data_IF_049505278471
#
_entry.id   IF_049505278471
#
_cell.length_a   1.000
_cell.length_b   1.000
_cell.length_c   1.000
_cell.angle_alpha   90.00
_cell.angle_beta   90.00
_cell.angle_gamma   90.00
#
_symmetry.space_group_name_H-M   'P 1'
#
loop_
_entity.id
_entity.type
_entity.pdbx_description
1 polymer ?
#
# COMPACT_ATOMS: atom_id res chain seq x y z
N UNK A 1 -16.57 -20.96 10.89
CA UNK A 1 -15.06 -20.96 10.98
C UNK A 1 -14.02 -19.89 11.56
N UNK A 2 -13.77 -20.33 12.52
CA UNK A 2 -12.78 -19.00 13.49
C UNK A 2 -11.72 -18.52 12.30
N UNK A 3 -11.31 -17.45 12.15
CA UNK A 3 -10.37 -17.10 11.31
C UNK A 3 -9.21 -17.43 12.25
N UNK A 4 -8.77 -17.96 11.39
CA UNK A 4 -7.13 -18.08 11.75
C UNK A 4 -6.69 -16.48 12.12
N UNK A 5 -6.14 -15.92 12.83
CA UNK A 5 -5.82 -15.12 13.29
C UNK A 5 -4.10 -15.33 13.91
N UNK A 6 -3.38 -15.79 13.15
CA UNK A 6 -2.23 -16.67 13.52
C UNK A 6 -1.22 -15.32 14.30
N UNK A 7 -1.23 -14.49 14.55
CA UNK A 7 -1.35 -12.98 15.03
C UNK A 7 -1.65 -13.09 16.41
N UNK A 8 -2.55 -13.50 17.03
CA UNK A 8 -3.40 -13.65 18.38
C UNK A 8 -1.98 -14.94 19.41
N UNK A 9 -1.32 -14.55 19.75
CA UNK A 9 -0.60 -15.00 20.86
C UNK A 9 0.87 -15.44 20.67
N UNK A 10 1.50 -15.43 22.17
CA UNK A 10 3.10 -15.17 22.31
C UNK A 10 3.98 -15.45 21.13
N UNK A 11 3.96 -16.29 20.10
CA UNK A 11 4.63 -16.24 18.81
C UNK A 11 5.01 -15.20 18.41
N UNK A 12 4.36 -14.26 18.85
CA UNK A 12 4.29 -12.66 18.13
C UNK A 12 5.85 -12.20 18.33
N UNK A 13 6.05 -12.13 19.73
CA UNK A 13 6.99 -11.44 20.13
C UNK A 13 8.56 -12.52 19.52
N UNK A 14 8.80 -13.50 19.70
CA UNK A 14 9.30 -14.15 19.18
C UNK A 14 10.23 -13.78 17.56
N UNK A 15 9.05 -13.60 17.33
CA UNK A 15 8.95 -13.76 15.63
C UNK A 15 9.04 -11.88 15.17
N UNK A 16 8.95 -11.22 16.25
CA UNK A 16 9.34 -9.11 16.08
C UNK A 16 10.83 -9.34 16.57
N UNK A 17 11.13 -10.25 17.55
CA UNK A 17 12.27 -10.08 17.88
C UNK A 17 13.59 -10.37 16.57
N UNK A 18 13.06 -11.68 16.00
CA UNK A 18 13.92 -12.44 15.15
C UNK A 18 13.95 -11.36 13.78
N UNK A 19 12.44 -10.44 13.49
CA UNK A 19 12.36 -10.02 12.94
C UNK A 19 13.41 -8.27 12.82
N UNK A 20 13.28 -8.12 14.00
CA UNK A 20 14.39 -7.13 14.44
C UNK A 20 15.08 -6.81 14.70
N UNK A 21 15.97 -8.31 14.44
CA UNK A 21 17.71 -8.33 14.75
C UNK A 21 18.17 -9.43 13.74
N UNK A 22 17.49 -9.46 12.33
CA UNK A 22 17.73 -10.90 11.43
C UNK A 22 17.21 -9.85 10.17
N UNK A 23 16.04 -9.02 10.13
CA UNK A 23 15.36 -8.77 8.67
C UNK A 23 16.15 -7.01 8.77
N UNK A 24 15.66 -6.43 9.74
CA UNK A 24 15.46 -4.90 9.55
C UNK A 24 16.79 -4.90 9.64
N UNK A 25 18.02 -5.09 9.93
CA UNK A 25 19.24 -5.00 9.24
C UNK A 25 19.96 -4.95 7.92
N UNK A 26 19.09 -5.99 7.20
CA UNK A 26 19.22 -6.20 6.10
C UNK A 26 18.31 -5.44 5.04
N UNK A 27 17.28 -4.73 5.76
CA UNK A 27 16.34 -3.70 4.88
C UNK A 27 17.10 -2.56 4.53
N UNK A 28 16.65 -2.10 3.42
CA UNK A 28 17.45 -1.15 2.65
C UNK A 28 16.05 0.12 2.80
N UNK A 29 14.48 -0.28 2.98
CA UNK A 29 13.21 0.25 3.11
C UNK A 29 12.54 -0.04 3.61
N UNK A 30 11.79 0.09 4.90
CA UNK A 30 10.63 -0.20 5.85
C UNK A 30 9.52 0.23 5.10
N UNK A 31 8.22 -0.65 4.93
CA UNK A 31 7.31 -0.36 4.73
C UNK A 31 6.46 -0.74 5.18
N UNK A 32 5.55 0.13 5.74
CA UNK A 32 4.38 -0.26 6.96
C UNK A 32 3.32 1.17 6.69
N UNK A 33 1.96 0.07 7.25
CA UNK A 33 0.90 1.16 7.73
C UNK A 33 1.28 1.86 9.19
N UNK A 34 0.88 3.19 9.18
CA UNK A 34 1.30 4.09 10.82
C UNK A 34 1.32 3.44 11.70
N UNK A 35 0.31 2.63 11.93
CA UNK A 35 -0.33 2.35 13.26
C UNK A 35 0.19 0.80 13.19
N UNK A 36 0.62 -0.13 12.72
CA UNK A 36 1.52 -1.21 12.64
C UNK A 36 2.76 -0.96 12.76
N UNK A 37 3.24 -0.15 12.55
CA UNK A 37 4.61 0.16 12.28
C UNK A 37 4.97 0.67 13.91
N UNK A 38 3.86 1.86 14.56
CA UNK A 38 3.95 2.02 15.91
C UNK A 38 4.28 0.86 16.74
N UNK A 39 2.73 -0.15 16.80
CA UNK A 39 3.12 -1.18 17.82
C UNK A 39 4.42 -1.94 17.67
N UNK A 40 5.02 -2.05 16.30
CA UNK A 40 6.37 -3.06 16.92
C UNK A 40 7.30 -2.38 16.48
N UNK A 41 7.63 -0.51 16.49
CA UNK A 41 8.90 -0.53 16.40
C UNK A 41 9.00 0.58 18.17
N UNK A 42 7.48 1.24 18.61
CA UNK A 42 7.72 1.97 19.69
C UNK A 42 6.49 1.20 20.43
N UNK A 43 6.30 0.12 20.89
CA UNK A 43 5.31 -0.64 21.81
C UNK A 43 5.54 -0.39 22.80
N UNK A 44 6.17 0.24 23.49
CA UNK A 44 6.06 1.49 24.75
C UNK A 44 5.88 3.28 24.60
N UNK A 45 5.59 2.96 23.51
CA UNK A 45 5.17 5.00 23.39
C UNK A 45 4.46 5.40 24.00
N UNK A 46 4.33 6.78 24.91
CA UNK A 46 3.99 7.10 26.01
C UNK A 46 4.03 8.72 25.83
N UNK A 47 3.57 9.01 24.56
CA UNK A 47 3.49 10.38 23.80
C UNK A 47 2.41 10.75 23.88
N UNK A 48 1.72 11.68 24.44
CA UNK A 48 0.08 12.18 24.17
C UNK A 48 -0.48 12.09 22.75
N UNK A 49 0.68 12.23 21.42
CA UNK A 49 0.15 11.79 20.30
C UNK A 49 0.62 10.55 19.66
N UNK A 50 -0.11 10.38 18.57
CA UNK A 50 0.61 9.30 17.67
C UNK A 50 2.17 9.69 17.39
N UNK A 51 3.26 8.70 17.14
CA UNK A 51 4.55 8.85 16.83
C UNK A 51 4.54 9.29 15.28
N UNK A 52 5.33 10.51 15.15
CA UNK A 52 5.26 11.02 13.30
C UNK A 52 6.03 9.76 12.94
N UNK A 53 6.27 9.77 11.67
CA UNK A 53 7.08 9.03 10.69
C UNK A 53 8.57 9.09 10.84
N UNK A 54 8.86 10.45 11.29
CA UNK A 54 10.12 10.63 11.93
C UNK A 54 10.08 9.65 13.31
N UNK A 55 9.80 9.60 14.04
CA UNK A 55 9.95 9.02 15.25
C UNK A 55 9.66 7.44 14.83
N UNK A 56 8.58 7.35 14.26
CA UNK A 56 9.03 5.66 13.41
C UNK A 56 10.20 5.47 12.52
N UNK A 57 10.77 6.14 11.54
CA UNK A 57 12.08 5.84 11.03
C UNK A 57 13.38 6.07 11.64
N UNK A 58 13.10 7.17 13.19
CA UNK A 58 14.19 6.77 14.20
C UNK A 58 14.70 5.92 14.60
N UNK A 59 13.21 4.70 15.27
CA UNK A 59 13.45 3.50 15.61
C UNK A 59 13.59 2.38 14.71
N UNK A 60 13.30 2.37 13.05
CA UNK A 60 13.67 1.74 12.21
C UNK A 60 14.95 1.68 11.95
N UNK A 61 15.34 3.16 12.06
CA UNK A 61 17.23 3.10 11.73
C UNK A 61 18.23 2.47 13.11
N UNK A 62 17.27 2.81 13.98
CA UNK A 62 18.22 2.22 15.55
C UNK A 62 18.46 0.80 15.63
N UNK A 63 17.31 0.04 14.64
CA UNK A 63 17.40 -1.48 14.18
C UNK A 63 18.31 -1.82 12.82
N UNK A 64 18.62 -0.61 12.64
CA UNK A 64 19.63 -1.05 11.23
C UNK A 64 18.67 -0.46 9.87
N UNK A 65 17.26 -0.12 9.79
CA UNK A 65 16.85 0.42 8.67
C UNK A 65 16.74 1.89 8.78
N UNK A 66 17.80 2.01 7.10
CA UNK A 66 17.93 3.30 7.09
C UNK A 66 16.78 4.28 6.60
N UNK A 67 15.85 4.09 5.72
CA UNK A 67 14.60 4.65 4.92
C UNK A 67 13.13 3.52 5.92
N UNK A 68 12.65 4.49 6.08
CA UNK A 68 10.73 3.91 6.40
C UNK A 68 9.84 4.79 5.55
N UNK A 69 8.74 3.82 4.61
CA UNK A 69 8.22 4.23 3.97
C UNK A 69 6.87 4.36 4.80
N UNK A 70 5.88 5.31 5.87
CA UNK A 70 4.84 5.09 6.53
C UNK A 70 4.19 5.43 5.91
N UNK A 71 2.78 4.52 5.88
CA UNK A 71 1.13 4.66 4.86
C UNK A 71 0.58 4.94 6.11
N UNK A 72 -0.48 5.32 5.43
CA UNK A 72 -1.81 5.72 6.06
C UNK A 72 -1.82 6.67 7.54
N UNK A 73 -1.19 7.54 7.24
CA UNK A 73 -0.68 9.08 8.39
C UNK A 73 -2.03 9.83 8.08
N UNK A 74 -2.66 10.48 8.91
CA UNK A 74 -3.57 11.06 8.87
C UNK A 74 -3.23 12.09 8.22
N UNK A 75 -4.26 12.41 6.77
CA UNK A 75 -3.82 13.42 5.80
C UNK A 75 -4.15 14.96 6.78
N UNK A 76 -4.28 16.28 5.79
CA UNK A 76 -4.99 17.51 5.86
C UNK A 76 -6.13 17.25 6.67
N UNK A 77 -7.43 16.22 5.96
CA UNK A 77 -8.76 15.97 6.57
C UNK A 77 -9.10 14.89 6.18
N UNK A 78 -9.79 14.42 6.97
CA UNK A 78 -10.68 12.83 7.48
C UNK A 78 -10.58 11.87 6.11
N UNK A 79 -10.94 12.73 4.96
CA UNK A 79 -10.98 12.31 3.68
C UNK A 79 -9.36 11.92 3.01
N UNK A 80 -8.42 12.26 3.03
CA UNK A 80 -6.96 11.67 2.98
C UNK A 80 -6.68 11.11 3.66
N UNK A 81 -5.35 10.48 2.99
CA UNK A 81 -4.11 10.11 3.72
C UNK A 81 -2.63 10.36 3.55
N UNK A 82 -1.40 10.61 4.31
CA UNK A 82 -0.75 11.01 4.08
C UNK A 82 0.26 9.53 4.08
N UNK A 83 1.38 9.73 2.92
CA UNK A 83 2.34 8.56 3.03
C UNK A 83 3.54 9.15 3.02
N UNK A 84 4.37 9.24 3.66
CA UNK A 84 5.93 9.87 4.03
C UNK A 84 6.62 8.89 4.09
N UNK A 85 7.84 9.09 3.09
CA UNK A 85 9.30 8.49 3.22
C UNK A 85 10.17 9.61 4.26
N UNK A 86 10.58 8.49 5.27
CA UNK A 86 11.01 9.25 6.18
C UNK A 86 12.42 8.75 6.72
N UNK A 87 13.29 9.44 7.13
CA UNK A 87 14.76 9.16 7.62
C UNK A 87 14.70 10.24 9.26
N UNK A 88 15.78 9.44 10.38
CA UNK A 88 15.88 10.43 11.69
C UNK A 88 15.66 11.76 11.81
N UNK A 89 16.76 12.05 10.42
CA UNK A 89 16.94 13.31 10.09
C UNK A 89 15.55 14.28 9.41
N UNK A 90 14.42 13.67 8.94
CA UNK A 90 13.74 13.92 8.35
C UNK A 90 12.47 13.62 7.22
N UNK A 91 11.76 14.20 6.64
CA UNK A 91 11.21 13.50 5.77
C UNK A 91 11.69 13.42 4.17
N UNK A 92 11.68 12.64 3.44
CA UNK A 92 11.95 13.20 2.41
C UNK A 92 11.06 13.12 1.16
N UNK A 93 9.98 12.44 1.28
CA UNK A 93 8.98 12.67 0.38
C UNK A 93 7.29 12.35 1.14
N UNK A 94 7.01 13.35 0.77
CA UNK A 94 5.43 13.52 1.62
C UNK A 94 4.64 13.69 0.14
N UNK A 95 3.40 12.47 -0.05
CA UNK A 95 2.40 12.52 -0.48
C UNK A 95 0.54 12.12 -0.24
N UNK A 96 -0.16 12.89 -0.16
CA UNK A 96 -1.21 12.86 0.10
C UNK A 96 -2.31 12.61 -1.14
N UNK A 97 -3.37 11.23 -0.77
CA UNK A 97 -4.52 10.54 -1.40
C UNK A 97 -5.67 10.96 -0.71
N UNK A 98 -6.54 11.22 -1.49
CA UNK A 98 -7.92 10.31 -1.40
C UNK A 98 -8.10 9.34 -0.50
N UNK A 99 -8.83 9.28 0.24
CA UNK A 99 -8.84 8.13 1.42
C UNK A 99 -10.80 6.93 0.61
N UNK A 100 -10.00 6.14 0.05
CA UNK A 100 -10.96 5.27 -0.51
C UNK A 100 -11.83 4.66 0.12
N UNK A 101 -12.89 4.86 0.44
CA UNK A 101 -14.01 3.37 1.05
C UNK A 101 -13.74 2.54 1.05
N UNK A 102 -13.62 0.81 1.95
CA UNK A 102 -13.78 0.20 2.01
C UNK A 102 -12.25 -0.39 2.74
N UNK A 103 -12.73 -2.16 2.64
CA UNK A 103 -11.28 -2.79 2.89
C UNK A 103 -10.66 -3.50 1.69
N UNK A 104 -9.13 -2.73 1.71
CA UNK A 104 -8.80 -3.18 0.72
C UNK A 104 -7.23 -4.41 1.16
N UNK A 105 -7.45 -5.58 0.40
CA UNK A 105 -6.26 -6.86 0.32
C UNK A 105 -5.54 -6.52 -0.47
N UNK A 106 -4.12 -6.72 0.09
CA UNK A 106 -2.93 -6.71 -0.73
C UNK A 106 -2.60 -5.20 -1.70
N UNK A 107 -2.88 -4.15 -0.95
CA UNK A 107 -2.60 -2.80 -0.89
C UNK A 107 -1.19 -2.72 -0.40
N UNK A 108 -0.35 -3.24 0.55
CA UNK A 108 0.82 -3.09 1.06
C UNK A 108 1.70 -4.24 0.38
N UNK A 109 1.66 -5.24 -0.10
CA UNK A 109 2.30 -5.89 -0.89
C UNK A 109 2.13 -5.40 -2.59
N UNK A 110 1.06 -5.01 -2.86
CA UNK A 110 1.41 -4.43 -4.34
C UNK A 110 2.42 -3.41 -4.06
N UNK A 111 2.28 -1.97 -3.13
CA UNK A 111 3.20 -1.13 -3.12
C UNK A 111 4.55 -1.50 -2.75
N UNK A 112 4.90 -2.80 -2.49
CA UNK A 112 6.13 -3.23 -1.65
C UNK A 112 6.47 -4.06 -3.22
N UNK A 113 6.12 -4.54 -3.91
CA UNK A 113 6.64 -5.03 -5.10
C UNK A 113 6.89 -3.73 -6.15
N UNK A 114 5.75 -2.56 -6.01
CA UNK A 114 5.87 -2.02 -7.24
C UNK A 114 7.22 -1.03 -7.01
N UNK A 115 7.74 -0.90 -5.57
CA UNK A 115 8.60 0.00 -5.29
C UNK A 115 9.98 -0.55 -5.20
N UNK A 116 10.07 -2.46 -5.01
CA UNK A 116 11.13 -3.12 -5.05
C UNK A 116 11.67 -3.08 -6.62
N UNK A 117 10.27 -3.43 -7.79
CA UNK A 117 10.77 -3.44 -9.14
C UNK A 117 11.58 -2.01 -9.69
N UNK A 118 10.70 -1.13 -9.13
CA UNK A 118 11.88 0.21 -9.39
C UNK A 118 12.83 0.42 -8.79
N UNK A 119 13.07 -0.07 -7.84
CA UNK A 119 14.53 0.01 -7.07
C UNK A 119 15.37 -0.81 -7.80
N UNK A 120 15.06 -1.82 -8.37
CA UNK A 120 15.95 -2.97 -9.15
C UNK A 120 16.01 -2.45 -10.34
N UNK A 121 15.17 -1.90 -10.92
CA UNK A 121 15.79 -0.86 -12.17
C UNK A 121 16.67 0.28 -11.98
N UNK A 122 16.84 0.65 -10.94
CA UNK A 122 18.48 1.54 -10.69
C UNK A 122 17.19 3.16 -10.43
N UNK A 123 15.79 3.14 -10.32
CA UNK A 123 15.52 4.36 -10.07
C UNK A 123 15.60 4.70 -9.10
N UNK A 124 15.91 6.16 -8.72
CA UNK A 124 16.40 6.53 -7.70
C UNK A 124 15.15 6.61 -6.03
N UNK A 125 15.83 6.53 -5.18
CA UNK A 125 14.85 6.58 -4.27
C UNK A 125 13.58 7.13 -4.00
N UNK A 126 13.62 8.37 -3.81
CA UNK A 126 12.13 9.07 -3.42
C UNK A 126 11.73 9.26 -4.61
N UNK A 127 11.93 9.03 -6.19
CA UNK A 127 11.23 8.72 -7.71
C UNK A 127 10.42 7.80 -7.19
N UNK A 128 11.11 6.66 -6.97
CA UNK A 128 10.48 5.08 -6.80
C UNK A 128 9.21 5.25 -5.97
N UNK A 129 9.36 5.77 -4.50
CA UNK A 129 8.59 6.23 -3.72
C UNK A 129 7.67 6.66 -4.36
N UNK A 130 7.92 7.81 -4.64
CA UNK A 130 6.51 8.93 -5.42
C UNK A 130 5.65 7.85 -6.47
N UNK A 131 6.51 7.24 -7.57
CA UNK A 131 6.31 6.73 -8.58
C UNK A 131 4.89 4.94 -8.06
N UNK A 132 5.89 4.70 -7.16
CA UNK A 132 4.97 2.89 -6.53
C UNK A 132 3.63 3.85 -5.97
N UNK A 133 4.19 4.54 -5.32
CA UNK A 133 2.40 5.18 -4.61
C UNK A 133 1.70 5.80 -5.41
N UNK A 134 1.63 6.41 -6.53
CA UNK A 134 0.80 6.53 -7.51
C UNK A 134 0.61 5.68 -8.28
N UNK A 135 1.37 4.52 -8.61
CA UNK A 135 0.81 3.53 -8.99
C UNK A 135 0.14 2.41 -8.17
N UNK A 136 -0.23 2.64 -7.00
CA UNK A 136 -0.58 2.01 -5.86
C UNK A 136 -2.42 2.77 -5.92
N UNK A 137 -1.97 4.11 -5.68
CA UNK A 137 -3.19 5.00 -5.50
C UNK A 137 -4.45 4.08 -6.84
N UNK A 138 -3.65 4.39 -8.63
CA UNK A 138 -4.43 4.19 -9.73
C UNK A 138 -4.89 2.63 -9.68
N UNK A 139 -4.12 1.66 -8.86
CA UNK A 139 -4.84 0.28 -8.56
C UNK A 139 -5.88 0.04 -7.61
N UNK A 140 -5.67 1.13 -6.58
CA UNK A 140 -6.98 1.16 -5.82
C UNK A 140 -7.82 1.61 -6.44
N UNK A 141 -8.05 2.89 -7.15
CA UNK A 141 -9.12 3.33 -7.38
C UNK A 141 -9.57 2.75 -8.55
N UNK A 142 -8.97 1.63 -9.41
CA UNK A 142 -9.68 0.53 -10.53
C UNK A 142 -9.99 -0.83 -9.54
N UNK A 143 -9.69 -0.56 -8.32
CA UNK A 143 -10.10 -2.05 -7.38
C UNK A 143 -11.53 -2.48 -7.73
N UNK A 144 -11.06 -4.38 -7.75
CA UNK A 144 -12.45 -4.96 -8.00
C UNK A 144 -12.79 -5.93 -6.56
N UNK A 145 -14.59 -6.12 -6.61
CA UNK A 145 -14.54 -6.98 -5.64
C UNK A 145 -14.41 -8.58 -6.63
N UNK A 146 -14.19 -9.85 -5.98
CA UNK A 146 -14.36 -10.95 -7.26
C UNK A 146 -15.11 -11.41 -5.89
N UNK A 147 -15.74 -11.35 -5.02
CA UNK A 147 -17.07 -11.83 -4.40
C UNK A 147 -17.42 -10.63 -3.29
N UNK A 148 -18.27 -11.04 -2.34
CA UNK A 148 -18.67 -10.54 -1.24
C UNK A 148 -17.73 -10.06 -0.12
N UNK A 149 -16.61 -10.40 -0.82
CA UNK A 149 -15.33 -9.68 0.15
C UNK A 149 -14.53 -8.48 0.13
N UNK A 150 -13.46 -8.79 0.21
CA UNK A 150 -12.83 -7.46 0.51
C UNK A 150 -12.30 -6.79 -1.16
N UNK A 151 -12.00 -5.40 -1.18
CA UNK A 151 -11.64 -4.90 -2.70
C UNK A 151 -10.42 -5.23 -2.94
N UNK A 152 -9.64 -5.71 -3.56
CA UNK A 152 -8.27 -5.95 -4.43
C UNK A 152 -7.88 -4.92 -5.44
N UNK A 153 -7.05 -4.43 -4.96
CA UNK A 153 -6.17 -3.98 -5.90
C UNK A 153 -5.82 -3.64 -7.65
N UNK A 154 -6.54 -3.39 -8.14
CA UNK A 154 -6.67 -3.60 -10.09
C UNK A 154 -5.07 -3.62 -10.22
N UNK A 155 -4.01 -4.79 -10.37
CA UNK A 155 -2.78 -4.47 -10.79
C UNK A 155 -2.57 -4.20 -11.94
N UNK A 156 -3.55 -4.39 -13.06
CA UNK A 156 -3.63 -4.32 -14.35
C UNK A 156 -4.32 -3.47 -15.24
N UNK A 157 -4.83 -2.23 -14.00
CA UNK A 157 -5.52 -1.39 -14.52
C UNK A 157 -5.53 -0.75 -15.94
N UNK A 158 -3.93 -0.82 -16.05
CA UNK A 158 -3.16 -0.02 -17.70
C UNK A 158 -3.37 -0.79 -19.26
N UNK A 159 -3.64 -1.81 -18.47
CA UNK A 159 -3.59 -2.94 -19.30
C UNK A 159 -5.25 -3.17 -19.83
N UNK A 160 -6.38 -2.86 -19.66
CA UNK A 160 -7.51 -3.14 -19.27
C UNK A 160 -8.34 -2.06 -20.93
N UNK A 161 -8.69 -3.09 -22.13
CA UNK A 161 -8.71 -2.37 -23.66
C UNK A 161 -9.89 -1.72 -23.14
N UNK A 162 -10.46 -0.02 -23.61
CA UNK A 162 -11.64 0.18 -23.65
C UNK A 162 -12.08 -0.60 -24.92
N UNK A 163 -13.25 -1.23 -24.60
CA UNK A 163 -14.20 -2.28 -25.00
C UNK A 163 -15.12 -1.22 -25.58
N UNK A 164 -14.96 -0.40 -26.17
CA UNK A 164 -16.06 0.61 -26.86
C UNK A 164 -16.77 -0.70 -27.60
N UNK A 165 -17.74 -0.82 -27.01
CA UNK A 165 -19.22 -0.98 -27.39
C UNK A 165 -19.46 -0.62 -28.87
N UNK A 166 -18.80 -1.48 -30.04
CA UNK A 166 -19.33 -0.87 -31.32
C UNK A 166 -20.76 -1.81 -31.42
N UNK A 167 -21.72 -1.06 -30.64
CA UNK A 167 -23.07 -1.48 -31.22
C UNK A 167 -23.53 -1.36 -32.78
N UNK A 168 -22.81 -2.77 -33.25
CA UNK A 168 -22.56 -2.91 -34.77
C UNK A 168 -24.63 -4.03 -34.61
N UNK A 169 -25.29 -2.25 -34.97
CA UNK A 169 -26.90 -3.24 -35.03
C UNK A 169 -26.90 -3.50 -36.27
N UNK A 170 -26.62 -4.76 -36.51
CA UNK A 170 -26.72 -5.79 -37.69
C UNK A 170 -27.97 -5.75 -37.81
N UNK A 171 -28.60 -4.61 -38.82
CA UNK A 171 -29.73 -4.17 -39.95
C UNK A 171 -29.91 -5.85 -40.31
N UNK A 172 -31.25 -6.15 -40.22
CA UNK A 172 -31.39 -7.81 -40.75
C UNK A 172 -32.73 -7.15 -41.90
N UNK A 173 -32.53 -7.46 -42.92
CA UNK A 173 -32.82 -6.98 -44.43
C UNK A 173 -35.01 -8.04 -44.04
N UNK A 174 -35.53 -7.03 -44.08
CA UNK A 174 -36.73 -7.77 -43.91
C UNK A 174 -37.20 -8.79 -45.50
N UNK A 175 -37.06 -9.88 -45.15
CA UNK A 175 -37.83 -11.15 -45.97
C UNK A 175 -39.07 -10.39 -46.17
N UNK A 176 -39.28 -9.90 -47.35
CA UNK A 176 -40.75 -9.61 -47.94
C UNK A 176 -41.45 -11.16 -48.66
N UNK A 177 -42.74 -11.72 -47.89
CA UNK A 177 -42.92 -12.94 -48.60
C UNK A 177 -44.18 -12.47 -49.18
N UNK A 178 -44.24 -12.35 -49.95
CA UNK A 178 -45.99 -12.51 -51.05
C UNK A 178 -45.98 -14.04 -51.53
N UNK A 179 -47.00 -14.40 -50.79
CA UNK A 179 -47.71 -15.53 -51.70
C UNK A 179 -48.61 -15.64 -50.33
#
# INVERSE_FOLDING_TARGET
MPGLSWWDEEPAEDYLDAFRSLVLPQTTVLVGEHHQLWRWLLPEWSGNKPPTARDIARAAADAGTPYTLVTGLAGPSEQHVENQLATPQGILVSVSFERFEGVFVGAGETLSAALTGLLALGTELETAVSEALGYLDQALAHGFRPGMGHVLPDRLFWAQTDVTEDDDEQDLPATSNTR
#
